data_IF_313206659049
#
_entry.id   IF_313206659049
#
_cell.length_a   1.000
_cell.length_b   1.000
_cell.length_c   1.000
_cell.angle_alpha   90.00
_cell.angle_beta   90.00
_cell.angle_gamma   90.00
#
_symmetry.space_group_name_H-M   'P 1'
#
loop_
_entity.id
_entity.type
_entity.pdbx_description
1 polymer ?
#
# COMPACT_ATOMS: atom_id res chain seq x y z
N UNK A 1 7.79 -14.03 -8.07
CA UNK A 1 8.89 -13.60 -8.94
C UNK A 1 7.49 -12.08 -9.36
N UNK A 2 8.62 -10.99 -9.35
CA UNK A 2 7.79 -9.84 -9.79
C UNK A 2 7.14 -9.36 -11.49
N UNK A 3 6.45 -8.99 -12.40
CA UNK A 3 6.76 -9.00 -13.92
C UNK A 3 7.41 -7.47 -13.68
N UNK A 4 8.61 -8.18 -14.51
CA UNK A 4 9.33 -6.97 -15.08
C UNK A 4 8.73 -5.93 -16.09
N UNK A 5 9.01 -4.21 -15.42
CA UNK A 5 7.88 -3.49 -15.96
C UNK A 5 8.76 -3.33 -17.83
N UNK A 6 10.07 -3.15 -17.46
CA UNK A 6 10.60 -2.99 -18.94
C UNK A 6 9.98 -3.49 -20.02
N UNK A 7 10.21 -5.09 -19.84
CA UNK A 7 9.45 -6.21 -20.69
C UNK A 7 8.17 -5.61 -21.01
N UNK A 8 7.50 -5.58 -20.20
CA UNK A 8 5.47 -5.33 -20.40
C UNK A 8 5.77 -3.99 -21.16
N UNK A 9 6.57 -3.00 -20.73
CA UNK A 9 6.47 -1.78 -21.98
C UNK A 9 6.93 -2.10 -23.02
N UNK A 10 8.03 -2.42 -23.33
CA UNK A 10 8.61 -2.78 -24.93
C UNK A 10 7.97 -3.44 -25.65
N UNK A 11 7.17 -4.52 -24.68
CA UNK A 11 6.11 -5.32 -25.47
C UNK A 11 5.05 -4.74 -25.77
N UNK A 12 4.56 -3.97 -25.16
CA UNK A 12 3.11 -3.05 -25.72
C UNK A 12 3.70 -2.52 -26.89
N UNK A 13 4.39 -2.08 -26.87
CA UNK A 13 5.41 -0.36 -27.89
C UNK A 13 5.47 -1.27 -29.13
N UNK A 14 6.01 -3.16 -28.91
CA UNK A 14 5.94 -3.22 -29.98
C UNK A 14 4.94 -3.88 -30.59
N UNK A 15 3.61 -4.09 -30.11
CA UNK A 15 2.08 -4.76 -30.54
C UNK A 15 1.76 -3.02 -31.10
N UNK A 16 1.79 -2.31 -30.27
CA UNK A 16 1.39 -0.44 -31.16
C UNK A 16 1.97 -0.51 -32.45
N UNK A 17 3.40 -0.41 -32.19
CA UNK A 17 3.96 0.11 -33.41
C UNK A 17 4.07 -1.03 -34.66
N UNK A 18 4.01 -2.07 -34.88
CA UNK A 18 3.43 -3.14 -35.66
C UNK A 18 2.33 -2.59 -36.65
N UNK A 19 1.63 -1.52 -35.85
CA UNK A 19 0.32 -1.46 -37.31
C UNK A 19 0.47 0.12 -37.34
N UNK A 20 1.57 0.76 -36.88
CA UNK A 20 1.63 2.25 -37.12
C UNK A 20 0.52 3.11 -36.10
N UNK A 21 0.10 2.22 -35.18
CA UNK A 21 -1.45 2.37 -34.55
C UNK A 21 -1.27 3.94 -33.59
N UNK A 22 0.18 3.72 -33.24
CA UNK A 22 0.22 5.10 -31.96
C UNK A 22 1.35 5.02 -31.00
N UNK A 23 1.53 5.73 -30.33
CA UNK A 23 2.75 5.34 -29.19
C UNK A 23 2.73 5.78 -28.30
N UNK A 24 2.72 5.11 -26.70
CA UNK A 24 2.43 5.30 -25.44
C UNK A 24 3.42 6.38 -24.42
N UNK A 25 3.12 7.15 -24.33
CA UNK A 25 4.29 7.70 -23.05
C UNK A 25 4.52 6.92 -21.96
N UNK A 26 5.86 6.89 -21.87
CA UNK A 26 5.99 6.45 -19.98
C UNK A 26 5.27 6.80 -19.28
N UNK A 27 4.87 7.78 -19.46
CA UNK A 27 4.21 8.35 -18.00
C UNK A 27 2.41 7.89 -18.46
N UNK A 28 2.02 7.75 -19.43
CA UNK A 28 0.59 7.34 -19.61
C UNK A 28 0.81 5.73 -19.31
N UNK A 29 1.96 5.08 -19.50
CA UNK A 29 1.88 3.47 -19.22
C UNK A 29 2.28 3.10 -17.82
N UNK A 30 2.74 4.05 -17.19
CA UNK A 30 2.90 4.22 -15.64
C UNK A 30 1.42 4.20 -14.98
N UNK A 31 1.02 5.17 -15.78
CA UNK A 31 -0.28 5.82 -14.97
C UNK A 31 -1.64 4.36 -15.36
N UNK A 32 -1.76 3.95 -16.50
CA UNK A 32 -2.56 3.01 -17.34
C UNK A 32 -2.00 1.60 -16.36
N UNK A 33 -0.85 1.45 -16.54
CA UNK A 33 -0.12 -0.62 -16.00
C UNK A 33 -0.94 0.04 -14.45
N UNK A 34 -0.68 1.00 -13.61
CA UNK A 34 -1.07 1.27 -12.24
C UNK A 34 -2.51 0.43 -11.79
N UNK A 35 -3.56 1.34 -12.76
CA UNK A 35 -4.52 1.14 -12.72
C UNK A 35 -4.96 -0.59 -13.33
N UNK A 36 -4.06 -1.19 -14.29
CA UNK A 36 -4.25 -2.37 -14.47
C UNK A 36 -4.13 -3.53 -13.63
N UNK A 37 -2.94 -3.39 -12.88
CA UNK A 37 -2.46 -4.16 -11.63
C UNK A 37 -3.40 -4.20 -10.44
N UNK A 38 -4.10 -2.98 -10.38
CA UNK A 38 -5.39 -2.73 -9.09
C UNK A 38 -6.74 -3.38 -9.72
N UNK A 39 -6.72 -3.29 -11.10
CA UNK A 39 -8.16 -3.81 -11.19
C UNK A 39 -7.91 -5.50 -10.98
N UNK A 40 -6.16 -6.06 -11.69
CA UNK A 40 -5.96 -7.44 -11.48
C UNK A 40 -5.88 -7.84 -9.72
N UNK A 41 -5.24 -6.75 -9.00
CA UNK A 41 -5.90 -7.27 -7.34
C UNK A 41 -7.13 -7.33 -6.94
N UNK A 42 -7.79 -6.28 -7.20
CA UNK A 42 -9.44 -6.13 -6.95
C UNK A 42 -10.13 -7.70 -7.24
N UNK A 43 -9.90 -8.13 -8.27
CA UNK A 43 -10.48 -9.25 -9.32
C UNK A 43 -10.01 -10.63 -8.58
N UNK A 44 -8.60 -10.78 -7.96
CA UNK A 44 -8.30 -12.24 -7.07
C UNK A 44 -9.56 -11.60 -5.53
N UNK A 45 -9.73 -10.43 -4.91
CA UNK A 45 -10.19 -10.62 -3.51
C UNK A 45 -11.62 -11.08 -4.06
N UNK A 46 -12.56 -11.03 -5.35
CA UNK A 46 -13.54 -11.01 -5.62
C UNK A 46 -13.77 -12.40 -5.91
N UNK A 47 -12.83 -12.75 -7.00
CA UNK A 47 -12.67 -14.38 -7.14
C UNK A 47 -12.66 -15.22 -5.70
N UNK A 48 -11.34 -15.17 -5.13
CA UNK A 48 -11.75 -15.88 -3.37
C UNK A 48 -13.64 -15.90 -2.86
N UNK A 49 -13.42 -14.28 -2.85
CA UNK A 49 -15.22 -14.56 -1.99
C UNK A 49 -15.61 -15.27 -2.67
N UNK A 50 -15.89 -14.97 -4.31
CA UNK A 50 -17.16 -15.89 -4.95
C UNK A 50 -16.78 -17.80 -4.81
N UNK A 51 -15.48 -17.84 -4.85
CA UNK A 51 -15.34 -19.71 -4.73
C UNK A 51 -15.32 -20.19 -3.29
N UNK A 52 -15.25 -19.07 -2.57
CA UNK A 52 -15.71 -19.39 -1.28
C UNK A 52 -17.30 -20.04 -0.77
N UNK A 53 -18.21 -19.29 -1.67
CA UNK A 53 -19.37 -19.11 -1.86
C UNK A 53 -20.05 -20.93 -2.34
N UNK A 54 -18.94 -21.08 -2.99
CA UNK A 54 -19.96 -22.65 -3.81
C UNK A 54 -19.56 -23.82 -3.17
N UNK A 55 -20.30 -24.67 -3.28
CA UNK A 55 -20.47 -26.09 -2.59
C UNK A 55 -19.20 -26.94 -2.84
N UNK A 56 -18.49 -27.07 -2.58
CA UNK A 56 -17.52 -28.00 -1.96
C UNK A 56 -17.38 -29.59 -2.90
N UNK A 57 -18.39 -29.78 -3.74
CA UNK A 57 -18.88 -30.80 -4.83
C UNK A 57 -17.87 -30.95 -6.02
N UNK A 58 -16.48 -30.67 -6.11
CA UNK A 58 -15.50 -31.15 -6.91
C UNK A 58 -14.28 -30.77 -6.66
N UNK A 59 -13.58 -32.25 -7.13
CA UNK A 59 -11.93 -32.58 -6.67
C UNK A 59 -11.14 -31.26 -6.88
N UNK A 60 -11.67 -30.51 -7.99
CA UNK A 60 -10.77 -29.32 -8.37
C UNK A 60 -10.98 -27.67 -7.68
N UNK A 61 -11.94 -28.39 -6.98
CA UNK A 61 -12.23 -26.76 -5.86
C UNK A 61 -10.80 -26.49 -4.85
N UNK A 62 -10.41 -27.50 -4.37
CA UNK A 62 -9.08 -27.66 -3.54
C UNK A 62 -8.24 -26.49 -4.21
N UNK A 63 -7.55 -27.16 -5.43
CA UNK A 63 -7.06 -26.38 -6.44
C UNK A 63 -7.10 -25.06 -6.82
N UNK A 64 -8.33 -24.62 -7.31
CA UNK A 64 -8.15 -23.41 -7.41
C UNK A 64 -8.57 -22.31 -6.19
N UNK A 65 -8.90 -23.00 -5.32
CA UNK A 65 -8.70 -22.14 -4.30
C UNK A 65 -7.06 -21.92 -3.73
N UNK A 66 -6.34 -22.83 -3.54
CA UNK A 66 -5.26 -22.60 -3.24
C UNK A 66 -4.24 -21.54 -4.40
N UNK A 67 -4.91 -21.66 -5.64
CA UNK A 67 -4.30 -21.17 -6.80
C UNK A 67 -4.32 -19.60 -6.34
N UNK A 68 -5.99 -19.43 -6.12
CA UNK A 68 -6.21 -18.12 -5.76
C UNK A 68 -5.27 -17.41 -4.61
N UNK A 69 -5.29 -18.19 -3.80
CA UNK A 69 -4.31 -17.55 -2.49
C UNK A 69 -3.00 -17.84 -2.72
N UNK A 70 -2.32 -18.59 -3.40
CA UNK A 70 -1.34 -18.64 -3.66
C UNK A 70 -0.67 -17.17 -4.28
N UNK A 71 -1.67 -16.83 -5.48
CA UNK A 71 -1.40 -15.12 -5.95
C UNK A 71 -1.66 -13.94 -4.63
N UNK A 72 -2.68 -14.25 -3.59
CA UNK A 72 -2.52 -13.14 -2.62
C UNK A 72 -1.79 -13.33 -1.51
N UNK A 73 -1.04 -14.28 -1.67
CA UNK A 73 -0.01 -14.92 -0.65
C UNK A 73 1.40 -13.28 -0.53
N UNK A 74 1.42 -13.18 -2.15
CA UNK A 74 2.25 -12.06 -2.21
C UNK A 74 2.27 -11.04 -1.61
N UNK A 75 0.75 -10.55 -1.27
CA UNK A 75 0.26 -9.29 -0.59
C UNK A 75 -0.22 -9.41 0.68
N UNK A 76 0.18 -10.40 1.35
CA UNK A 76 0.02 -10.80 2.87
C UNK A 76 1.27 -10.52 3.76
N UNK A 77 1.09 -9.52 4.42
CA UNK A 77 2.50 -9.09 5.19
C UNK A 77 1.67 -9.55 7.03
N UNK A 78 2.60 -9.08 7.98
CA UNK A 78 2.99 -8.81 9.10
C UNK A 78 3.73 -7.80 9.76
N UNK A 79 2.86 -6.68 10.60
CA UNK A 79 3.59 -5.61 10.64
C UNK A 79 3.27 -5.65 12.24
N UNK A 80 4.06 -4.54 12.96
CA UNK A 80 4.09 -4.51 14.38
C UNK A 80 2.71 -2.95 14.52
N UNK A 81 1.97 -3.19 15.12
CA UNK A 81 0.84 -1.55 15.13
C UNK A 81 0.92 -0.79 16.09
N UNK A 82 2.01 0.34 16.00
CA UNK A 82 2.30 1.44 16.70
C UNK A 82 1.13 1.58 17.70
N UNK A 83 1.47 2.23 19.55
CA UNK A 83 0.64 2.54 19.82
C UNK A 83 0.49 3.84 20.11
N UNK A 84 -0.70 4.91 19.79
CA UNK A 84 -0.87 6.49 19.76
C UNK A 84 -1.98 6.48 20.95
N UNK A 85 -1.77 6.46 21.57
CA UNK A 85 -2.97 6.53 22.86
C UNK A 85 -4.20 7.49 22.58
N UNK A 86 -5.28 6.77 22.31
CA UNK A 86 -5.64 5.20 23.13
C UNK A 86 -5.77 4.28 22.33
N UNK A 87 -5.23 4.25 20.66
CA UNK A 87 -5.58 2.95 19.90
C UNK A 87 -4.42 3.07 19.21
N UNK A 88 -3.75 1.92 18.66
CA UNK A 88 -2.93 1.14 17.68
C UNK A 88 -3.43 2.07 16.51
N UNK A 89 -2.00 2.45 15.92
CA UNK A 89 -2.53 2.81 15.01
C UNK A 89 -2.05 1.43 13.65
N UNK A 90 -2.59 1.52 12.18
CA UNK A 90 -1.71 -0.08 11.02
C UNK A 90 -0.74 0.19 11.28
N UNK A 91 -0.15 -1.20 10.30
CA UNK A 91 1.62 -1.18 10.28
C UNK A 91 1.44 -0.20 8.91
N UNK A 92 2.32 -0.31 8.22
CA UNK A 92 3.20 0.00 7.10
C UNK A 92 4.36 -0.56 6.81
N UNK A 93 4.53 -1.60 5.66
CA UNK A 93 5.54 -1.62 5.04
C UNK A 93 6.00 -0.88 3.74
N UNK A 94 5.62 -0.63 3.18
CA UNK A 94 6.09 1.09 2.01
C UNK A 94 7.46 1.23 2.63
N UNK A 95 8.68 1.10 2.47
CA UNK A 95 9.63 1.37 2.27
C UNK A 95 9.61 3.03 0.96
N UNK A 96 8.66 3.01 -0.05
CA UNK A 96 8.73 3.90 -0.66
C UNK A 96 8.53 5.35 -0.45
N UNK A 97 9.16 6.22 -0.59
CA UNK A 97 9.27 7.70 0.25
C UNK A 97 8.48 7.93 -0.74
N UNK A 98 7.19 8.81 -0.77
CA UNK A 98 6.35 9.70 -2.23
C UNK A 98 6.68 10.86 -1.77
N UNK A 99 7.29 11.47 -0.77
CA UNK A 99 7.26 13.03 -0.52
C UNK A 99 8.53 12.96 0.44
N UNK A 100 9.05 14.28 0.29
CA UNK A 100 10.38 14.95 1.25
C UNK A 100 10.36 15.82 1.56
N UNK A 101 10.69 16.63 2.46
CA UNK A 101 10.74 17.46 2.80
C UNK A 101 11.73 18.04 3.35
N UNK A 102 12.95 19.05 3.62
CA UNK A 102 14.16 19.38 3.96
C UNK A 102 13.72 20.36 4.79
N UNK A 103 14.43 20.50 5.82
CA UNK A 103 14.55 22.26 6.67
C UNK A 103 16.10 21.91 7.20
N UNK A 104 16.49 23.51 7.16
CA UNK A 104 17.46 23.64 8.01
C UNK A 104 17.40 25.04 8.99
N UNK A 105 17.97 24.70 10.19
CA UNK A 105 17.35 25.36 11.49
C UNK A 105 18.28 26.36 11.16
N UNK A 106 17.51 27.80 10.86
CA UNK A 106 18.49 28.77 10.93
C UNK A 106 19.12 29.18 12.08
N UNK A 107 20.05 30.28 11.89
CA UNK A 107 20.88 30.96 12.80
C UNK A 107 19.74 32.02 13.75
N UNK A 108 18.96 32.57 13.62
CA UNK A 108 18.32 33.84 13.97
C UNK A 108 16.49 34.00 13.87
N UNK A 109 15.40 34.13 14.87
CA UNK A 109 16.06 35.28 15.92
C UNK A 109 16.23 34.50 17.35
N UNK A 110 15.92 32.62 17.34
CA UNK A 110 16.18 31.98 18.64
C UNK A 110 16.14 30.47 18.07
N UNK A 111 17.57 30.36 17.91
CA UNK A 111 17.79 28.94 17.08
C UNK A 111 17.22 27.88 18.67
N UNK A 112 17.53 28.09 19.88
CA UNK A 112 17.28 27.23 20.83
C UNK A 112 15.78 26.94 21.38
N UNK A 113 15.06 27.59 20.82
CA UNK A 113 13.37 27.27 21.07
C UNK A 113 12.57 27.01 19.87
N UNK A 114 13.33 26.82 18.82
CA UNK A 114 12.20 26.54 17.60
C UNK A 114 12.61 24.70 17.62
N UNK A 115 11.13 24.44 17.78
CA UNK A 115 10.89 22.96 18.16
C UNK A 115 10.04 22.29 16.96
N UNK A 116 9.16 23.59 16.54
CA UNK A 116 7.85 23.34 15.56
C UNK A 116 8.62 23.24 14.04
N UNK A 117 8.39 22.49 13.21
CA UNK A 117 8.79 22.46 12.00
C UNK A 117 6.94 22.38 11.23
N UNK A 118 6.92 23.35 9.70
CA UNK A 118 5.43 23.00 9.53
C UNK A 118 5.88 22.31 7.91
N UNK A 119 5.18 21.38 7.43
CA UNK A 119 5.41 21.02 6.42
C UNK A 119 4.43 21.13 5.46
N UNK A 120 4.69 21.13 4.25
CA UNK A 120 4.13 22.08 3.20
C UNK A 120 4.29 21.24 2.05
N UNK A 121 4.92 20.29 1.40
CA UNK A 121 5.67 19.45 0.35
C UNK A 121 4.31 18.33 0.09
N UNK A 122 3.20 18.59 1.21
CA UNK A 122 2.14 17.53 0.52
C UNK A 122 0.44 17.85 1.89
N UNK A 123 -0.33 18.15 1.34
CA UNK A 123 -1.69 18.20 2.02
C UNK A 123 -2.17 16.77 3.18
N UNK A 124 -2.74 17.78 4.24
CA UNK A 124 -3.11 17.29 5.80
C UNK A 124 -3.81 15.64 5.13
N UNK A 125 -4.55 15.78 4.39
CA UNK A 125 -5.02 14.36 3.59
C UNK A 125 -4.54 13.37 3.77
N UNK A 126 -2.64 13.52 2.61
CA UNK A 126 -1.98 12.74 2.76
C UNK A 126 -1.02 12.05 4.10
N UNK A 127 -1.17 12.93 4.84
CA UNK A 127 -0.60 12.49 6.06
C UNK A 127 -1.54 12.18 7.19
N UNK A 128 -2.68 11.95 7.30
CA UNK A 128 -3.48 11.36 7.68
C UNK A 128 -3.44 9.77 7.52
N UNK A 129 -3.42 9.41 6.44
CA UNK A 129 -3.06 7.74 6.26
C UNK A 129 -1.79 7.08 5.75
N UNK A 130 -0.69 7.82 5.88
CA UNK A 130 0.70 8.21 6.47
C UNK A 130 1.31 7.43 7.10
N UNK A 131 2.57 7.17 7.07
CA UNK A 131 3.58 6.86 7.77
C UNK A 131 4.53 8.28 7.51
N UNK A 132 5.06 8.74 8.93
CA UNK A 132 6.04 9.68 8.91
C UNK A 132 7.19 9.79 9.35
N UNK A 133 8.25 9.36 8.92
CA UNK A 133 9.65 9.21 9.29
C UNK A 133 10.10 11.15 9.34
N UNK A 134 10.61 11.09 10.31
CA UNK A 134 11.84 12.62 10.40
C UNK A 134 13.42 12.07 10.82
N UNK A 135 13.98 12.52 10.15
CA UNK A 135 15.67 12.25 10.79
C UNK A 135 16.01 13.53 10.59
N UNK A 136 17.18 13.61 11.43
CA UNK A 136 17.96 14.81 12.13
C UNK A 136 18.99 14.48 11.90
N UNK A 137 19.91 15.06 10.83
CA UNK A 137 21.40 14.89 10.74
C UNK A 137 21.69 13.93 9.65
N UNK A 138 20.69 12.74 9.10
CA UNK A 138 20.52 11.65 8.50
C UNK A 138 20.13 10.44 9.44
N UNK A 139 19.93 11.36 11.36
CA UNK A 139 19.48 9.90 11.95
C UNK A 139 18.17 10.34 12.48
N UNK A 140 17.53 8.85 11.87
CA UNK A 140 16.02 8.25 12.63
C UNK A 140 16.11 8.45 13.80
N UNK A 141 15.11 9.37 13.97
CA UNK A 141 14.13 10.02 15.18
C UNK A 141 13.22 8.81 15.64
N UNK A 142 12.73 8.62 16.98
CA UNK A 142 11.76 7.88 17.14
C UNK A 142 10.75 8.62 17.62
N UNK A 143 9.31 8.17 17.76
CA UNK A 143 8.08 9.17 18.12
C UNK A 143 8.20 8.04 19.45
N UNK A 144 7.18 8.55 20.08
CA UNK A 144 6.96 9.87 20.88
C UNK A 144 8.24 10.63 21.65
N UNK A 145 9.50 9.38 21.84
CA UNK A 145 10.65 10.19 22.50
C UNK A 145 11.63 11.37 22.01
N UNK A 146 11.32 11.57 21.01
CA UNK A 146 11.87 12.37 20.25
C UNK A 146 11.37 13.54 19.65
N UNK A 147 10.26 13.16 19.08
CA UNK A 147 9.50 14.34 18.16
C UNK A 147 7.35 13.85 18.11
N UNK A 148 7.15 14.54 18.14
CA UNK A 148 5.93 14.12 17.65
C UNK A 148 5.64 14.98 16.39
N UNK A 149 4.43 14.34 15.58
CA UNK A 149 3.88 14.25 14.26
C UNK A 149 2.18 14.32 14.45
N UNK A 150 2.01 16.07 14.69
CA UNK A 150 0.49 15.97 14.41
C UNK A 150 0.12 16.15 12.66
N UNK A 151 -0.71 15.01 12.40
CA UNK A 151 -1.28 15.24 11.39
C UNK A 151 -2.58 15.98 10.80
N UNK A 152 -2.87 16.91 11.88
CA UNK A 152 -3.99 17.38 11.58
C UNK A 152 -3.75 18.79 11.25
N UNK A 153 -2.70 19.16 11.13
CA UNK A 153 -1.65 20.51 10.71
C UNK A 153 -0.49 20.37 9.92
N UNK A 154 0.10 19.41 9.86
CA UNK A 154 1.26 18.76 9.12
C UNK A 154 2.38 19.15 9.65
N UNK A 155 2.36 19.38 11.05
CA UNK A 155 3.63 19.93 12.14
C UNK A 155 4.50 18.87 13.12
N UNK A 156 5.60 18.69 13.01
CA UNK A 156 6.89 18.15 13.50
C UNK A 156 7.22 19.07 14.69
N UNK A 157 6.77 18.12 15.77
CA UNK A 157 7.50 18.93 17.04
C UNK A 157 8.25 18.00 17.68
N UNK A 158 9.75 19.08 17.78
CA UNK A 158 10.50 17.93 18.77
C UNK A 158 10.58 18.41 20.22
N UNK A 159 11.12 17.25 20.69
CA UNK A 159 10.76 17.48 22.60
C UNK A 159 12.53 18.05 22.55
N UNK A 160 13.29 18.02 22.32
CA UNK A 160 14.28 18.53 22.44
C UNK A 160 14.33 19.86 20.94
N UNK A 161 14.86 20.89 20.99
CA UNK A 161 15.43 21.70 19.77
C UNK A 161 16.40 21.06 19.08
N UNK A 162 16.65 21.03 17.77
CA UNK A 162 17.43 20.98 17.24
C UNK A 162 18.64 21.90 17.27
N UNK A 163 19.73 21.88 17.18
CA UNK A 163 20.91 22.76 16.67
C UNK A 163 20.73 23.73 15.47
N UNK A 164 21.76 24.65 15.33
CA UNK A 164 21.57 25.94 14.78
C UNK A 164 22.39 25.14 13.52
N UNK A 165 22.14 24.64 12.22
CA UNK A 165 22.47 24.28 11.08
C UNK A 165 22.39 23.02 10.84
N UNK A 166 21.60 22.50 12.02
CA UNK A 166 21.04 21.00 11.80
C UNK A 166 20.01 20.86 10.38
N UNK A 167 20.11 19.89 10.14
CA UNK A 167 19.20 19.60 9.03
C UNK A 167 18.00 18.15 9.10
N UNK A 168 17.20 18.60 9.01
CA UNK A 168 15.52 18.11 9.24
C UNK A 168 15.20 17.49 7.75
N UNK A 169 15.26 15.89 8.02
CA UNK A 169 14.28 15.25 6.88
C UNK A 169 13.21 14.78 6.78
N UNK A 170 12.16 15.08 6.26
CA UNK A 170 10.90 14.36 6.65
C UNK A 170 10.29 13.93 5.55
N UNK A 171 10.50 12.33 5.81
CA UNK A 171 9.51 11.73 4.92
C UNK A 171 8.28 11.15 5.02
N UNK A 172 7.57 11.00 3.58
CA UNK A 172 6.37 10.63 3.89
C UNK A 172 6.21 9.12 3.42
N UNK A 173 5.36 8.22 3.91
CA UNK A 173 5.21 6.81 3.64
C UNK A 173 3.59 6.66 3.22
N UNK A 174 3.26 6.27 2.19
CA UNK A 174 1.35 6.28 2.00
C UNK A 174 1.48 4.91 2.74
N UNK A 175 0.22 4.90 3.37
CA UNK A 175 -0.29 3.65 3.82
C UNK A 175 -0.36 2.78 2.87
N UNK A 176 -0.10 1.59 2.59
CA UNK A 176 -0.09 0.52 1.96
C UNK A 176 -1.12 -1.04 2.35
N UNK A 177 -1.82 -0.37 3.56
CA UNK A 177 -2.89 -1.03 3.89
C UNK A 177 -4.36 -1.52 2.94
N UNK A 178 -4.62 -2.43 3.34
CA UNK A 178 -6.12 -2.78 1.95
C UNK A 178 -7.04 -3.64 3.15
N UNK A 179 -6.13 -4.31 3.35
CA UNK A 179 -7.58 -5.24 4.34
C UNK A 179 -7.01 -5.69 5.57
N UNK A 180 -7.44 -5.76 6.59
CA UNK A 180 -7.34 -6.30 7.80
C UNK A 180 -7.47 -7.62 7.93
N UNK A 181 -6.71 -8.77 7.89
CA UNK A 181 -6.74 -10.00 8.59
C UNK A 181 -6.86 -10.29 10.61
N UNK A 182 -5.69 -10.83 10.69
CA UNK A 182 -5.53 -11.41 11.78
C UNK A 182 -4.82 -10.57 12.74
N UNK A 183 -5.36 -10.24 14.53
CA UNK A 183 -4.55 -9.29 15.47
C UNK A 183 -3.96 -10.42 16.42
N UNK A 184 -2.57 -10.00 16.74
CA UNK A 184 -2.04 -10.88 17.75
C UNK A 184 -1.36 -10.27 18.69
N UNK A 185 -1.66 -10.83 19.53
CA UNK A 185 -0.80 -9.98 20.92
C UNK A 185 0.75 -11.00 21.51
N UNK A 186 1.89 -10.17 21.77
CA UNK A 186 2.78 -11.10 22.13
C UNK A 186 3.05 -12.38 21.08
N UNK A 187 2.81 -12.27 19.69
CA UNK A 187 2.93 -13.82 19.07
C UNK A 187 2.50 -14.85 19.16
N UNK A 188 1.51 -14.79 20.36
CA UNK A 188 0.65 -16.41 20.64
C UNK A 188 -0.43 -15.95 21.20
N UNK A 189 -1.00 -14.87 21.19
CA UNK A 189 -2.75 -14.62 21.58
C UNK A 189 -3.18 -13.94 20.58
N UNK A 190 -4.24 -14.53 19.66
CA UNK A 190 -5.28 -14.06 19.11
C UNK A 190 -5.63 -12.87 19.75
N UNK A 191 -6.10 -11.87 19.00
CA UNK A 191 -6.69 -10.64 19.81
C UNK A 191 -8.20 -10.68 19.13
N UNK A 192 -9.47 -10.87 19.71
CA UNK A 192 -10.77 -11.37 19.00
C UNK A 192 -11.25 -9.44 18.64
N UNK A 193 -11.62 -9.70 17.08
CA UNK A 193 -12.47 -9.13 16.87
C UNK A 193 -13.72 -8.66 17.27
N UNK A 194 -14.51 -7.41 18.18
CA UNK A 194 -15.59 -7.36 18.56
C UNK A 194 -16.37 -6.20 17.93
N UNK A 195 -17.85 -6.12 17.32
CA UNK A 195 -18.60 -5.01 17.18
C UNK A 195 -18.42 -4.16 18.20
N UNK A 196 -18.60 -2.35 18.12
CA UNK A 196 -18.77 -1.70 19.34
C UNK A 196 -20.15 -2.12 20.10
N UNK A 197 -21.35 -2.53 19.92
CA UNK A 197 -22.43 -2.85 20.43
C UNK A 197 -22.44 -4.22 21.33
N UNK A 198 -21.42 -5.28 20.99
CA UNK A 198 -21.55 -6.63 21.55
C UNK A 198 -20.01 -6.34 22.34
N UNK A 199 -19.43 -5.36 22.30
CA UNK A 199 -18.23 -4.85 23.32
C UNK A 199 -18.75 -4.23 24.26
N UNK A 200 -19.52 -3.62 24.59
CA UNK A 200 -20.43 -3.08 26.02
C UNK A 200 -21.54 -4.16 26.60
N UNK A 201 -21.83 -5.29 25.66
CA UNK A 201 -22.11 -6.26 26.52
C UNK A 201 -21.51 -7.18 27.48
N UNK A 202 -20.36 -6.99 26.42
CA UNK A 202 -19.24 -8.11 26.85
C UNK A 202 -18.83 -7.23 28.26
N UNK A 203 -18.34 -5.65 28.02
CA UNK A 203 -17.55 -5.34 29.36
C UNK A 203 -18.82 -5.66 30.43
N UNK A 204 -19.66 -5.71 30.56
CA UNK A 204 -20.66 -5.84 31.61
C UNK A 204 -20.23 -6.89 32.80
N UNK A 205 -19.95 -8.18 32.22
CA UNK A 205 -20.15 -9.00 32.90
C UNK A 205 -18.00 -9.39 32.66
N UNK A 206 -18.03 -9.53 34.44
CA UNK A 206 -16.99 -9.87 34.78
C UNK A 206 -16.31 -11.42 34.22
N UNK A 207 -16.70 -11.94 33.57
CA UNK A 207 -16.58 -13.51 33.13
C UNK A 207 -16.14 -13.26 31.62
N UNK A 208 -16.66 -12.20 30.69
CA UNK A 208 -16.57 -12.01 29.90
C UNK A 208 -15.65 -11.01 29.18
N UNK A 209 -15.87 -10.13 30.36
CA UNK A 209 -14.87 -8.89 30.08
C UNK A 209 -13.39 -9.13 29.40
N UNK A 210 -12.54 -8.18 28.66
CA UNK A 210 -11.88 -8.86 27.82
C UNK A 210 -10.35 -8.29 29.19
N UNK A 211 -9.51 -9.73 28.83
CA UNK A 211 -8.46 -9.92 29.82
C UNK A 211 -7.13 -9.87 29.16
N UNK A 212 -6.02 -9.49 29.37
CA UNK A 212 -4.52 -10.11 28.52
C UNK A 212 -4.45 -11.28 28.31
N UNK A 213 -5.16 -12.55 28.71
CA UNK A 213 -5.19 -13.64 28.26
C UNK A 213 -6.24 -13.68 26.87
N UNK A 214 -6.97 -13.11 27.17
CA UNK A 214 -8.39 -13.31 25.96
C UNK A 214 -8.60 -11.62 25.62
N UNK A 215 -7.45 -11.20 25.03
CA UNK A 215 -7.40 -9.59 24.43
C UNK A 215 -8.72 -9.48 23.67
N UNK A 216 -10.01 -8.18 23.32
CA UNK A 216 -10.54 -7.97 22.54
C UNK A 216 -10.08 -6.72 21.97
N UNK A 217 -10.60 -6.39 20.11
CA UNK A 217 -9.99 -4.96 19.56
C UNK A 217 -11.74 -4.91 19.20
N UNK A 218 -11.61 -3.30 19.28
CA UNK A 218 -12.69 -2.89 18.11
C UNK A 218 -11.74 -2.20 17.00
N UNK A 219 -12.07 -2.14 15.65
CA UNK A 219 -11.72 -2.01 14.21
C UNK A 219 -12.66 -0.51 13.92
N UNK A 220 -12.25 0.22 14.07
CA UNK A 220 -12.69 1.77 13.39
C UNK A 220 -11.63 2.72 12.73
N UNK A 221 -11.98 3.87 12.52
CA UNK A 221 -11.47 4.74 11.61
C UNK A 221 -9.79 4.75 11.34
N UNK A 222 -9.71 3.63 10.68
CA UNK A 222 -8.81 2.19 10.42
C UNK A 222 -7.73 2.33 11.74
N UNK A 223 -8.24 2.34 12.89
CA UNK A 223 -7.62 2.24 13.87
C UNK A 223 -7.45 0.69 14.44
N UNK A 224 -6.75 0.46 15.45
CA UNK A 224 -7.48 -0.52 16.78
C UNK A 224 -7.55 -0.21 17.71
N UNK A 225 -8.58 -0.07 18.62
CA UNK A 225 -9.14 0.29 20.02
C UNK A 225 -8.82 -1.65 21.02
N UNK A 226 -7.78 -2.06 21.67
CA UNK A 226 -7.57 -2.66 22.18
C UNK A 226 -7.95 -2.56 23.50
N UNK A 227 -8.22 -3.90 24.05
CA UNK A 227 -8.86 -4.47 25.25
C UNK A 227 -8.44 -5.28 26.15
N UNK A 228 -8.35 -5.66 27.15
CA UNK A 228 -7.92 -4.40 28.61
C UNK A 228 -6.79 -3.46 27.86
N UNK A 229 -7.43 -2.30 28.23
CA UNK A 229 -6.09 -0.72 27.97
C UNK A 229 -5.07 -0.80 28.57
N UNK A 230 -4.73 -1.94 29.03
CA UNK A 230 -3.13 -1.95 30.04
C UNK A 230 -2.41 -2.49 28.75
N UNK A 231 -2.89 -2.96 27.54
CA UNK A 231 -1.98 -3.52 26.81
C UNK A 231 -1.76 -2.37 25.76
N UNK A 232 -0.76 -1.94 25.84
CA UNK A 232 0.21 -0.78 24.97
C UNK A 232 1.28 -1.08 24.41
N UNK A 233 1.83 -2.32 24.16
CA UNK A 233 3.10 -2.97 23.29
C UNK A 233 2.69 -3.96 22.49
N UNK A 234 3.42 -4.71 21.74
CA UNK A 234 3.23 -6.02 21.57
C UNK A 234 2.16 -6.39 21.05
N UNK A 235 1.47 -5.40 20.04
CA UNK A 235 0.90 -5.89 19.04
C UNK A 235 0.87 -6.08 17.17
N UNK A 236 0.82 -7.51 16.79
CA UNK A 236 0.95 -7.40 15.80
C UNK A 236 -0.61 -7.53 14.73
N UNK A 237 -0.58 -7.03 13.59
CA UNK A 237 -1.27 -7.08 12.52
C UNK A 237 -0.95 -8.07 11.34
N UNK A 238 -1.88 -9.04 10.83
CA UNK A 238 -1.77 -9.66 9.53
C UNK A 238 -2.59 -8.56 8.76
N UNK A 239 -2.26 -8.18 7.70
CA UNK A 239 -2.67 -7.53 6.35
C UNK A 239 -2.40 -7.94 5.32
N UNK A 240 -3.87 -7.74 4.42
CA UNK A 240 -3.45 -7.58 3.23
C UNK A 240 -2.72 -5.87 2.62
N UNK A 241 -1.92 -5.83 2.06
CA UNK A 241 -1.61 -4.84 1.27
C UNK A 241 -1.83 -4.42 0.09
N UNK A 242 -1.42 -2.88 -0.45
CA UNK A 242 -2.04 -2.89 -1.69
C UNK A 242 -1.12 -3.16 -2.48
N UNK A 243 -1.07 -3.20 -3.84
CA UNK A 243 0.11 -3.12 -4.82
C UNK A 243 0.69 -1.68 -5.03
N UNK A 244 2.24 -1.31 -4.72
CA UNK A 244 2.74 -0.68 -4.80
C UNK A 244 2.36 0.24 -6.41
N UNK A 245 2.64 1.51 -6.45
CA UNK A 245 2.14 1.62 -8.27
C UNK A 245 3.66 1.41 -8.64
N UNK A 246 3.28 1.26 -10.04
CA UNK A 246 4.28 0.89 -11.24
C UNK A 246 4.91 1.85 -11.74
N UNK A 247 6.45 2.05 -11.77
CA UNK A 247 7.09 3.40 -12.35
C UNK A 247 8.07 2.29 -13.77
N UNK A 248 8.16 2.91 -14.96
CA UNK A 248 9.23 2.83 -15.61
C UNK A 248 9.69 3.80 -15.43
N UNK A 249 10.78 3.79 -14.82
CA UNK A 249 11.56 4.70 -14.83
C UNK A 249 12.43 5.34 -15.88
N UNK A 250 12.79 6.23 -16.29
CA UNK A 250 13.73 6.68 -17.49
C UNK A 250 14.67 8.27 -17.06
N UNK A 251 15.27 8.50 -18.08
CA UNK A 251 15.90 9.77 -18.41
C UNK A 251 16.04 10.06 -20.06
N UNK A 252 15.89 11.50 -19.77
CA UNK A 252 15.90 11.72 -21.37
C UNK A 252 17.24 11.89 -22.11
N UNK A 253 17.53 11.37 -23.13
CA UNK A 253 19.13 11.45 -23.65
C UNK A 253 18.85 12.71 -24.46
N UNK A 254 19.83 13.10 -25.18
CA UNK A 254 20.18 14.26 -25.78
C UNK A 254 19.24 14.60 -27.19
N UNK A 255 18.76 13.59 -27.43
CA UNK A 255 18.06 13.63 -28.40
C UNK A 255 16.27 13.77 -28.68
N UNK A 256 16.14 13.96 -26.92
CA UNK A 256 14.94 13.34 -26.65
C UNK A 256 14.28 12.33 -26.37
N UNK A 257 15.24 10.96 -26.23
CA UNK A 257 14.48 9.38 -26.29
C UNK A 257 14.88 9.68 -24.98
N UNK A 258 13.24 8.42 -24.35
CA UNK A 258 13.38 7.83 -23.16
C UNK A 258 14.34 6.70 -23.01
N UNK A 259 14.89 6.93 -22.34
CA UNK A 259 16.60 5.87 -22.11
C UNK A 259 15.60 4.82 -20.73
N UNK A 260 15.36 3.75 -20.24
CA UNK A 260 14.87 3.19 -19.38
C UNK A 260 16.08 3.07 -18.07
N UNK A 261 15.97 3.64 -17.09
CA UNK A 261 16.64 3.37 -15.52
C UNK A 261 16.37 2.74 -14.50
N UNK A 262 17.18 1.39 -14.63
CA UNK A 262 16.38 0.52 -13.52
C UNK A 262 16.18 1.09 -12.00
N UNK A 263 17.20 2.28 -11.60
CA UNK A 263 17.39 2.44 -10.13
C UNK A 263 16.29 3.50 -9.86
N UNK A 264 15.42 3.76 -11.06
CA UNK A 264 13.91 4.55 -10.84
C UNK A 264 12.62 3.75 -11.23
N UNK A 265 12.90 2.54 -11.08
CA UNK A 265 11.76 1.65 -12.08
C UNK A 265 11.27 0.73 -10.41
N UNK A 266 9.94 0.56 -10.81
CA UNK A 266 9.39 -0.14 -10.10
C UNK A 266 8.48 -1.25 -10.86
N UNK A 267 8.95 -1.86 -10.39
CA UNK A 267 7.97 -3.68 -11.15
C UNK A 267 6.52 -3.67 -10.59
N UNK A 268 5.71 -4.57 -11.46
CA UNK A 268 4.44 -5.35 -11.10
C UNK A 268 5.18 -6.00 -10.11
N UNK A 269 4.03 -5.95 -9.10
CA UNK A 269 4.14 -6.89 -8.18
C UNK A 269 2.86 -7.66 -7.50
N UNK A 270 2.52 -8.48 -9.05
CA UNK A 270 1.69 -9.82 -9.45
C UNK A 270 2.37 -10.87 -9.53
N UNK A 271 1.57 -11.89 -9.66
CA UNK A 271 2.30 -13.28 -10.07
C UNK A 271 2.96 -13.04 -11.48
N UNK A 272 3.75 -14.31 -11.91
CA UNK A 272 4.52 -13.94 -13.28
C UNK A 272 3.00 -14.52 -14.19
N UNK A 273 2.44 -15.67 -13.62
CA UNK A 273 0.91 -16.15 -14.48
C UNK A 273 0.28 -15.10 -14.75
N UNK A 274 0.24 -14.08 -14.64
CA UNK A 274 -0.62 -12.81 -14.61
C UNK A 274 0.18 -11.68 -15.82
N UNK A 275 1.33 -12.15 -16.27
CA UNK A 275 1.69 -11.17 -17.50
C UNK A 275 1.17 -11.16 -18.79
N UNK A 276 -0.01 -11.94 -19.59
CA UNK A 276 -0.61 -11.86 -20.14
C UNK A 276 -1.67 -10.79 -20.00
N UNK A 277 -1.97 -11.12 -19.14
CA UNK A 277 -3.79 -10.05 -18.55
C UNK A 277 -3.21 -8.75 -18.50
N UNK A 278 -1.99 -8.72 -17.66
CA UNK A 278 -1.36 -7.01 -17.76
C UNK A 278 -0.64 -6.40 -19.34
N UNK A 279 -0.58 -7.16 -19.96
CA UNK A 279 -0.62 -6.98 -21.59
C UNK A 279 -1.58 -6.19 -21.85
N UNK A 280 -2.57 -7.46 -22.11
CA UNK A 280 -4.20 -7.51 -22.69
C UNK A 280 -4.73 -6.09 -21.40
N UNK A 281 -4.73 -6.00 -20.41
CA UNK A 281 -5.20 -5.00 -19.96
C UNK A 281 -4.55 -3.50 -19.89
N UNK A 282 -3.29 -2.97 -20.55
CA UNK A 282 -2.90 -2.19 -20.95
C UNK A 282 -3.08 -1.90 -22.41
N UNK A 283 -2.95 -2.75 -23.38
CA UNK A 283 -3.72 -2.61 -24.65
C UNK A 283 -5.31 -2.26 -24.62
N UNK A 284 -5.47 -2.33 -23.92
CA UNK A 284 -7.20 -2.41 -24.06
C UNK A 284 -7.49 -0.68 -23.68
N UNK A 285 -6.69 -0.36 -22.88
CA UNK A 285 -6.49 1.20 -21.91
C UNK A 285 -6.21 2.03 -23.15
N UNK A 286 -4.83 1.61 -23.81
CA UNK A 286 -4.36 2.15 -24.93
C UNK A 286 -5.10 2.40 -26.17
N UNK A 287 -5.45 1.31 -26.43
CA UNK A 287 -6.78 1.29 -27.32
C UNK A 287 -7.71 2.54 -27.45
N UNK A 288 -7.93 2.94 -26.10
CA UNK A 288 -8.58 4.09 -25.61
C UNK A 288 -8.37 5.02 -26.02
N UNK A 289 -7.77 5.51 -25.80
CA UNK A 289 -6.46 6.59 -25.45
C UNK A 289 -5.82 6.83 -26.75
N UNK A 290 -5.75 6.24 -27.76
CA UNK A 290 -5.44 5.98 -29.24
C UNK A 290 -6.71 6.35 -29.93
N UNK A 291 -7.81 6.11 -29.57
CA UNK A 291 -9.13 5.76 -30.22
C UNK A 291 -8.58 4.67 -31.52
N UNK A 292 -8.60 3.86 -31.27
CA UNK A 292 -8.16 1.98 -32.33
C UNK A 292 -9.71 1.76 -31.96
N UNK A 293 -10.68 1.19 -32.44
CA UNK A 293 -11.65 0.38 -31.96
C UNK A 293 -11.41 -0.87 -32.25
N UNK A 294 -10.21 -1.11 -33.50
CA UNK A 294 -9.50 -2.56 -33.68
C UNK A 294 -8.76 -3.46 -32.21
N UNK A 295 -8.52 -2.35 -31.42
CA UNK A 295 -7.40 -2.93 -30.17
C UNK A 295 -8.34 -3.22 -29.11
N UNK A 296 -9.28 -2.29 -29.13
CA UNK A 296 -10.24 -2.10 -28.13
C UNK A 296 -11.04 -3.65 -28.18
N UNK A 297 -11.50 -4.05 -29.33
CA UNK A 297 -12.52 -4.95 -29.36
C UNK A 297 -11.25 -6.55 -29.19
N UNK A 298 -9.85 -6.84 -29.85
CA UNK A 298 -9.23 -7.77 -29.84
C UNK A 298 -9.06 -7.90 -28.34
N UNK A 299 -8.79 -6.81 -27.74
CA UNK A 299 -8.22 -6.93 -26.24
C UNK A 299 -9.62 -7.07 -25.44
N UNK A 300 -10.55 -6.68 -25.40
CA UNK A 300 -11.85 -7.05 -24.77
C UNK A 300 -12.31 -8.81 -25.12
N UNK A 301 -12.22 -9.45 -26.25
CA UNK A 301 -12.30 -10.63 -26.18
C UNK A 301 -11.72 -11.56 -25.54
N UNK A 302 -10.39 -10.90 -25.84
CA UNK A 302 -9.48 -11.72 -24.90
C UNK A 302 -9.67 -12.00 -23.72
N UNK A 303 -10.01 -10.75 -22.98
CA UNK A 303 -10.54 -10.56 -21.68
C UNK A 303 -11.50 -11.08 -21.35
N UNK A 304 -12.82 -10.98 -22.27
CA UNK A 304 -13.61 -12.39 -21.77
C UNK A 304 -13.65 -13.37 -22.24
N UNK A 305 -12.68 -13.97 -22.65
CA UNK A 305 -12.24 -15.54 -23.53
C UNK A 305 -11.60 -16.11 -22.00
N UNK A 306 -10.49 -15.43 -21.22
CA UNK A 306 -10.24 -15.78 -20.20
C UNK A 306 -11.08 -15.81 -19.23
N UNK A 307 -11.82 -14.67 -18.83
CA UNK A 307 -13.00 -15.29 -17.95
C UNK A 307 -13.98 -16.25 -17.99
N UNK A 308 -14.18 -16.59 -18.97
CA UNK A 308 -15.29 -18.01 -19.74
C UNK A 308 -13.67 -18.89 -19.24
N UNK A 309 -12.67 -19.38 -19.52
CA UNK A 309 -12.17 -20.23 -19.16
C UNK A 309 -12.10 -20.72 -17.36
N UNK A 310 -11.72 -18.92 -16.49
CA UNK A 310 -11.33 -19.23 -15.70
C UNK A 310 -12.71 -19.95 -14.76
N UNK A 311 -13.79 -19.47 -15.38
CA UNK A 311 -15.13 -19.97 -14.99
C UNK A 311 -15.83 -21.35 -14.88
N UNK A 312 -15.20 -21.84 -15.71
CA UNK A 312 -15.18 -23.51 -16.18
C UNK A 312 -14.80 -23.88 -15.63
#
# INVERSE_FOLDING_TARGET
>A
MAINVDLVYKTVLLILNQQQRGYITPDEFNKVGTQVQLSIFEKYMSDLNQQLRIPENDSEYGNRVKNIEEKIDIFKRIGTAPFATPYFNLPTTTNTVTATQSFTVPAAPNPATNTLFTVTNWSIAQSQNALIKVYLNGVLQTTPAQYSFNSGNNIVTFVTAPAVADVILVELYPSDFYRLGSVIYKDTTLVQMVERNEFYLIQKSPLTAATQSQPTFLYEDAQLQVFPSTITSDIKVSYIKKPNQIQWGYSIGSLGQFLYNPSSSTNFELHVSEQVDVITGILLYSGVIIQDPTIIQVASQQIQQEEINEKS
#
